data_IF_430145149148
#
_entry.id   IF_430145149148
#
_cell.length_a   1.000
_cell.length_b   1.000
_cell.length_c   1.000
_cell.angle_alpha   90.00
_cell.angle_beta   90.00
_cell.angle_gamma   90.00
#
_symmetry.space_group_name_H-M   'P 1'
#
loop_
_entity.id
_entity.type
_entity.pdbx_description
1 polymer ?
#
# COMPACT_ATOMS: atom_id res chain seq x y z
N UNK A 1 48.16 0.03 -72.99
CA UNK A 1 47.70 0.58 -72.18
C UNK A 1 46.10 0.15 -71.50
N UNK A 2 46.49 -0.39 -70.50
CA UNK A 2 45.21 -1.35 -69.46
C UNK A 2 44.17 -0.55 -69.17
N UNK A 3 43.10 -0.92 -69.65
CA UNK A 3 41.92 0.20 -69.33
C UNK A 3 40.85 -0.97 -67.84
N UNK A 4 41.02 0.16 -67.14
CA UNK A 4 41.02 0.51 -65.92
C UNK A 4 39.30 -0.01 -65.64
N UNK A 5 39.10 -1.44 -65.00
CA UNK A 5 37.80 -1.56 -64.52
C UNK A 5 37.85 -1.19 -62.64
N UNK A 6 36.39 -0.47 -63.00
CA UNK A 6 36.11 0.36 -62.07
C UNK A 6 34.90 -0.91 -61.22
N UNK A 7 34.97 -1.22 -60.01
CA UNK A 7 34.05 -2.52 -59.19
C UNK A 7 32.94 -1.90 -59.29
N UNK A 8 31.93 -2.53 -59.39
CA UNK A 8 30.22 -1.87 -59.62
C UNK A 8 29.90 -1.20 -58.35
N UNK A 9 29.24 0.21 -57.98
CA UNK A 9 29.03 0.49 -57.03
C UNK A 9 28.20 -0.82 -56.51
N UNK A 10 27.90 -0.81 -54.53
CA UNK A 10 27.28 -1.43 -53.98
C UNK A 10 25.44 -1.10 -54.74
N UNK A 11 24.56 -2.35 -54.46
CA UNK A 11 23.19 -2.24 -55.26
C UNK A 11 23.03 -1.05 -53.91
N UNK A 12 22.15 0.00 -53.98
CA UNK A 12 21.65 1.18 -53.05
C UNK A 12 21.04 -0.18 -51.85
N UNK A 13 20.37 -0.64 -52.73
CA UNK A 13 19.76 -1.89 -51.60
C UNK A 13 20.62 -2.74 -50.74
N UNK A 14 21.34 -3.54 -51.00
CA UNK A 14 22.19 -4.13 -50.07
C UNK A 14 23.16 -2.78 -49.19
N UNK A 15 23.07 -1.69 -49.63
CA UNK A 15 24.04 -0.44 -48.85
C UNK A 15 23.26 -0.14 -47.73
N UNK A 16 21.72 0.05 -47.68
CA UNK A 16 20.64 0.08 -46.94
C UNK A 16 20.43 -0.62 -46.15
N UNK A 17 20.25 -1.98 -46.32
CA UNK A 17 19.92 -2.98 -45.73
C UNK A 17 21.35 -3.47 -44.78
N UNK A 18 22.41 -3.53 -45.29
CA UNK A 18 23.31 -3.69 -44.54
C UNK A 18 23.55 -2.76 -43.41
N UNK A 19 23.71 -1.38 -43.34
CA UNK A 19 23.52 -0.18 -42.41
C UNK A 19 22.51 -0.47 -41.46
N UNK A 20 21.23 -0.47 -41.93
CA UNK A 20 19.83 -1.18 -40.91
C UNK A 20 20.51 -1.94 -39.88
N UNK A 21 21.19 -3.48 -40.24
CA UNK A 21 21.72 -4.15 -39.72
C UNK A 21 22.69 -4.18 -38.62
N UNK A 22 23.49 -3.03 -38.84
CA UNK A 22 24.72 -2.60 -38.52
C UNK A 22 24.25 -1.56 -37.23
N UNK A 23 22.89 -0.24 -37.75
CA UNK A 23 22.95 0.40 -37.04
C UNK A 23 21.73 0.42 -36.16
N UNK A 24 20.24 0.45 -36.71
CA UNK A 24 19.06 -0.06 -36.00
C UNK A 24 18.76 -1.38 -35.23
N UNK A 25 19.11 -2.48 -36.28
CA UNK A 25 18.73 -3.42 -34.98
C UNK A 25 19.34 -4.21 -34.26
N UNK A 26 20.60 -3.64 -33.68
CA UNK A 26 20.84 -3.50 -32.39
C UNK A 26 20.15 -3.24 -31.21
N UNK A 27 19.80 -2.03 -31.21
CA UNK A 27 19.19 -1.22 -31.11
C UNK A 27 17.49 -1.67 -30.29
N UNK A 28 16.66 -1.95 -31.71
CA UNK A 28 15.52 -2.62 -31.48
C UNK A 28 15.60 -3.79 -30.91
N UNK A 29 16.50 -4.60 -30.94
CA UNK A 29 16.87 -5.90 -29.90
C UNK A 29 17.49 -5.77 -28.54
N UNK A 30 17.53 -5.35 -27.94
CA UNK A 30 18.24 -4.22 -27.07
C UNK A 30 17.11 -3.69 -26.36
N UNK A 31 16.06 -3.13 -26.90
CA UNK A 31 14.72 -2.21 -26.38
C UNK A 31 13.84 -4.00 -25.82
N UNK A 32 13.84 -4.76 -27.57
CA UNK A 32 12.93 -5.79 -27.12
C UNK A 32 13.39 -6.61 -26.00
N UNK A 33 14.32 -6.68 -26.05
CA UNK A 33 14.80 -7.54 -25.05
C UNK A 33 14.77 -7.13 -23.27
N UNK A 34 15.08 -5.43 -23.59
CA UNK A 34 14.69 -5.03 -22.28
C UNK A 34 13.08 -4.86 -21.71
N UNK A 35 12.30 -4.81 -22.76
CA UNK A 35 10.83 -5.34 -22.79
C UNK A 35 10.30 -6.47 -22.06
N UNK A 36 10.68 -7.99 -22.84
CA UNK A 36 10.46 -8.99 -22.23
C UNK A 36 11.21 -9.40 -20.79
N UNK A 37 12.23 -9.11 -20.56
CA UNK A 37 12.73 -8.87 -18.96
C UNK A 37 12.04 -7.78 -18.46
N UNK A 38 11.39 -6.79 -18.31
CA UNK A 38 10.59 -6.34 -17.89
C UNK A 38 8.93 -6.72 -17.37
N UNK A 39 8.61 -7.49 -18.83
CA UNK A 39 7.33 -7.99 -18.00
C UNK A 39 7.50 -9.63 -17.89
N UNK A 40 8.78 -10.56 -18.13
CA UNK A 40 8.80 -11.54 -17.19
C UNK A 40 8.91 -10.98 -15.83
N UNK A 41 10.06 -10.12 -15.07
CA UNK A 41 10.20 -10.01 -13.90
C UNK A 41 8.71 -9.55 -13.53
N UNK A 42 8.08 -8.32 -13.84
CA UNK A 42 6.44 -8.15 -13.90
C UNK A 42 5.80 -9.13 -13.24
N UNK A 43 5.99 -9.82 -14.31
CA UNK A 43 4.39 -11.45 -14.08
C UNK A 43 4.96 -11.76 -12.16
N UNK A 44 6.48 -12.32 -11.87
CA UNK A 44 6.87 -12.90 -11.23
C UNK A 44 6.63 -12.47 -9.77
N UNK A 45 6.81 -10.94 -9.63
CA UNK A 45 6.74 -9.70 -8.87
C UNK A 45 5.01 -9.64 -8.30
N UNK A 46 4.35 -9.77 -9.46
CA UNK A 46 2.79 -9.70 -9.78
C UNK A 46 2.04 -10.42 -8.66
N UNK A 47 2.68 -12.07 -9.00
CA UNK A 47 2.42 -13.09 -8.39
C UNK A 47 2.75 -13.31 -6.96
N UNK A 48 4.00 -12.72 -6.30
CA UNK A 48 4.51 -12.63 -5.19
C UNK A 48 3.87 -11.50 -4.24
N UNK A 49 3.44 -10.63 -4.25
CA UNK A 49 2.92 -9.38 -4.11
C UNK A 49 1.70 -9.31 -4.03
N UNK A 50 0.74 -9.77 -4.63
CA UNK A 50 -0.62 -10.26 -4.76
C UNK A 50 -1.70 -11.50 -3.44
N UNK A 51 -0.25 -12.45 -3.33
CA UNK A 51 -0.56 -13.62 -2.77
C UNK A 51 -1.38 -13.48 -1.34
N UNK A 52 -0.99 -12.09 -0.52
CA UNK A 52 -2.50 -11.88 0.25
C UNK A 52 -3.10 -10.67 0.32
N UNK A 53 -3.47 -10.34 -1.21
CA UNK A 53 -4.01 -9.11 -1.83
C UNK A 53 -5.57 -10.07 -1.98
N UNK A 54 -6.06 -9.04 -0.59
CA UNK A 54 -7.65 -9.40 -0.60
C UNK A 54 -8.50 -8.17 -1.34
N UNK A 55 -9.33 -8.76 -2.07
CA UNK A 55 -10.10 -7.83 -2.40
C UNK A 55 -11.74 -7.30 -1.22
N UNK A 56 -11.24 -5.81 -0.89
CA UNK A 56 -12.10 -5.41 -0.27
C UNK A 56 -13.04 -4.00 -1.34
N UNK A 57 -14.25 -4.13 -0.87
CA UNK A 57 -15.12 -3.32 -1.31
C UNK A 57 -16.20 -3.13 -0.22
N UNK A 58 -16.26 -1.40 -0.19
CA UNK A 58 -16.90 -0.57 0.21
C UNK A 58 -18.11 -0.05 -0.26
N UNK A 59 -19.65 -0.22 0.23
CA UNK A 59 -20.64 0.49 -0.40
C UNK A 59 -20.87 2.06 -0.10
N UNK A 60 -21.74 2.85 -0.92
CA UNK A 60 -22.18 4.44 -0.30
C UNK A 60 -22.93 3.96 0.79
N UNK A 61 -22.49 5.05 1.41
CA UNK A 61 -22.97 5.35 2.87
C UNK A 61 -22.23 4.18 4.06
N UNK A 62 -21.02 3.67 3.59
CA UNK A 62 -20.49 2.82 4.70
C UNK A 62 -19.36 3.93 5.43
N UNK A 63 -19.48 3.10 6.81
CA UNK A 63 -18.46 4.41 7.70
C UNK A 63 -17.26 4.04 7.33
N UNK A 64 -16.10 4.73 7.10
CA UNK A 64 -14.53 3.71 7.47
C UNK A 64 -14.04 4.81 8.24
N UNK A 65 -12.72 4.35 8.47
CA UNK A 65 -11.38 5.08 8.83
C UNK A 65 -10.52 5.29 7.89
N UNK A 66 -10.34 6.65 7.28
CA UNK A 66 -8.79 7.08 6.84
C UNK A 66 -7.97 7.36 7.32
N UNK A 67 -6.99 6.41 6.60
CA UNK A 67 -4.94 6.87 7.54
C UNK A 67 -4.70 8.27 7.13
N UNK A 68 -4.40 8.85 7.99
CA UNK A 68 -3.98 10.52 7.73
C UNK A 68 -3.19 10.57 8.07
N UNK A 69 -1.71 10.83 7.35
CA UNK A 69 -0.67 11.31 7.73
C UNK A 69 -0.24 12.44 9.04
N UNK A 70 0.07 12.47 10.10
CA UNK A 70 0.25 13.56 10.85
C UNK A 70 1.31 14.92 10.32
N UNK A 71 0.75 16.37 10.25
CA UNK A 71 1.54 17.22 10.00
C UNK A 71 2.23 17.32 10.68
N UNK A 72 3.12 16.73 11.76
CA UNK A 72 4.07 17.50 12.74
C UNK A 72 4.71 16.24 12.27
N UNK A 73 4.81 15.03 12.06
CA UNK A 73 5.82 13.99 12.27
C UNK A 73 4.99 12.60 11.28
N UNK A 74 6.16 12.80 10.18
CA UNK A 74 6.40 12.00 8.64
C UNK A 74 5.95 10.66 8.82
N UNK A 75 6.87 10.49 9.74
CA UNK A 75 6.17 8.57 10.86
C UNK A 75 4.90 8.11 11.58
N UNK A 76 4.25 9.29 11.83
CA UNK A 76 3.29 9.69 13.01
C UNK A 76 1.86 9.23 11.64
N UNK A 77 1.75 8.06 11.70
CA UNK A 77 0.43 7.68 11.09
C UNK A 77 -0.63 7.34 11.96
N UNK A 78 -2.38 8.11 11.69
CA UNK A 78 -3.32 8.15 12.27
C UNK A 78 -4.20 7.37 11.90
N UNK A 79 -5.06 6.71 12.33
CA UNK A 79 -6.30 6.27 11.17
C UNK A 79 -7.53 7.01 12.31
N UNK A 80 -7.73 8.27 11.26
CA UNK A 80 -8.64 9.20 11.43
C UNK A 80 -10.24 8.82 11.49
N UNK A 81 -11.35 9.57 12.29
CA UNK A 81 -12.46 9.29 12.72
C UNK A 81 -13.57 8.59 11.52
N UNK A 82 -15.03 8.73 11.86
CA UNK A 82 -15.45 8.11 10.91
C UNK A 82 -15.52 9.13 9.05
N UNK A 83 -15.32 8.74 8.53
CA UNK A 83 -15.41 8.83 7.15
C UNK A 83 -16.51 7.82 6.42
N UNK A 84 -17.70 8.86 5.78
CA UNK A 84 -18.68 7.87 5.05
C UNK A 84 -18.17 8.23 3.48
N UNK A 85 -18.66 6.90 3.01
CA UNK A 85 -18.14 6.53 1.70
C UNK A 85 -19.44 7.43 0.54
N UNK A 86 -19.10 8.19 -0.11
CA UNK A 86 -20.27 9.36 -0.86
C UNK A 86 -20.17 8.51 -2.24
N UNK A 87 -19.10 8.10 -2.78
CA UNK A 87 -19.25 7.56 -4.34
C UNK A 87 -17.42 6.86 -4.87
N UNK A 88 -18.11 5.60 -5.06
CA UNK A 88 -16.44 4.56 -6.07
C UNK A 88 -16.24 5.87 -7.54
N UNK A 89 -15.28 5.32 -7.70
CA UNK A 89 -14.60 6.30 -8.90
C UNK A 89 -13.75 4.95 -9.27
N UNK A 90 -13.43 3.82 -8.81
CA UNK A 90 -12.79 2.84 -9.36
C UNK A 90 -12.81 1.54 -8.13
N UNK A 91 -12.53 0.41 -8.98
CA UNK A 91 -12.22 -0.68 -7.94
C UNK A 91 -11.48 -0.50 -6.59
N UNK A 92 -10.91 0.51 -6.61
CA UNK A 92 -9.37 0.87 -5.82
C UNK A 92 -9.59 1.92 -4.96
N UNK A 93 -10.58 3.31 -5.56
CA UNK A 93 -10.69 4.63 -4.75
C UNK A 93 -12.32 5.21 -4.97
N UNK A 94 -12.30 5.25 -3.47
CA UNK A 94 -13.30 5.88 -3.28
C UNK A 94 -13.38 7.74 -3.28
N UNK A 95 -14.06 8.47 -2.99
CA UNK A 95 -14.56 9.66 -2.60
C UNK A 95 -15.10 9.14 -0.65
N UNK A 96 -14.10 9.95 -0.05
CA UNK A 96 -14.88 9.85 1.22
C UNK A 96 -14.91 11.56 1.89
N UNK A 97 -16.18 11.20 2.46
CA UNK A 97 -16.22 12.71 3.41
C UNK A 97 -16.10 12.46 4.94
N UNK A 98 -15.65 13.31 5.45
CA UNK A 98 -14.99 13.40 6.50
C UNK A 98 -15.69 14.22 7.70
N UNK A 99 -16.17 13.62 8.94
CA UNK A 99 -17.12 14.39 9.71
C UNK A 99 -15.86 15.26 10.76
N UNK A 100 -15.92 16.59 10.62
CA UNK A 100 -15.68 17.70 11.23
C UNK A 100 -14.79 18.48 10.03
N UNK A 101 -14.88 18.05 8.61
CA UNK A 101 -14.36 19.61 7.61
C UNK A 101 -15.32 19.40 6.59
N UNK A 102 -16.13 20.39 6.87
CA UNK A 102 -17.20 20.56 6.35
C UNK A 102 -17.36 20.54 4.59
N UNK A 103 -16.48 20.20 3.90
CA UNK A 103 -16.36 20.60 2.59
C UNK A 103 -14.93 19.71 2.22
N UNK A 104 -14.69 19.02 2.83
CA UNK A 104 -13.66 18.22 2.11
C UNK A 104 -14.12 16.77 1.88
N UNK A 105 -14.06 16.43 0.83
CA UNK A 105 -14.04 15.24 -0.01
C UNK A 105 -12.53 14.82 -0.33
N UNK A 106 -12.30 14.05 -0.05
CA UNK A 106 -10.78 13.22 -0.20
C UNK A 106 -10.92 12.16 -1.47
N UNK A 107 -9.95 12.05 -2.32
CA UNK A 107 -10.39 10.49 -3.04
C UNK A 107 -8.89 9.67 -2.39
N UNK A 108 -9.56 8.63 -1.49
CA UNK A 108 -8.70 7.45 -1.23
C UNK A 108 -8.34 6.74 -1.89
N UNK A 109 -7.10 5.79 -1.41
CA UNK A 109 -7.19 4.43 -2.38
C UNK A 109 -7.57 3.82 -1.04
N UNK A 110 -8.28 2.31 -1.09
CA UNK A 110 -8.62 1.13 -0.61
C UNK A 110 -8.02 0.36 0.21
N UNK A 111 -6.93 0.96 0.40
CA UNK A 111 -5.59 0.45 1.10
C UNK A 111 -5.43 1.15 2.47
N UNK A 112 -5.83 2.98 2.43
CA UNK A 112 -5.60 3.76 3.44
C UNK A 112 -7.23 3.57 3.87
N UNK A 113 -8.08 3.05 4.10
CA UNK A 113 -9.55 2.68 4.46
C UNK A 113 -10.05 1.71 5.36
N UNK A 114 -10.12 1.66 6.48
CA UNK A 114 -10.73 0.67 7.56
C UNK A 114 -12.31 0.12 7.45
N UNK A 115 -13.22 -0.34 7.37
CA UNK A 115 -14.16 -0.30 7.88
C UNK A 115 -14.49 0.24 9.62
N UNK A 116 -15.37 0.83 10.32
CA UNK A 116 -15.29 1.18 11.27
C UNK A 116 -16.62 0.79 11.89
N UNK A 117 -15.99 -0.20 12.74
CA UNK A 117 -16.71 -0.59 13.79
C UNK A 117 -17.03 0.20 15.17
N UNK A 118 -18.67 0.43 15.49
CA UNK A 118 -18.81 1.16 16.25
C UNK A 118 -18.88 0.53 17.53
N UNK A 119 -17.73 0.67 18.99
CA UNK A 119 -17.72 0.42 20.38
C UNK A 119 -19.49 0.13 20.44
N UNK A 120 -19.77 -0.95 21.29
CA UNK A 120 -20.51 -1.04 22.81
C UNK A 120 -20.45 0.06 23.04
N UNK A 121 -21.31 0.62 24.00
CA UNK A 121 -21.45 1.65 24.72
C UNK A 121 -20.91 1.28 26.51
N UNK A 122 -20.88 0.22 26.72
CA UNK A 122 -20.34 -0.37 27.92
C UNK A 122 -19.01 -0.31 28.79
N UNK A 123 -18.35 0.33 27.86
CA UNK A 123 -16.67 -0.08 28.02
C UNK A 123 -15.94 1.12 28.21
N UNK A 124 -16.72 2.26 28.42
CA UNK A 124 -16.35 3.58 27.63
C UNK A 124 -16.44 4.49 29.25
N UNK A 125 -16.37 3.69 30.42
CA UNK A 125 -16.22 4.48 31.68
C UNK A 125 -14.98 4.56 32.14
N UNK A 126 -13.98 4.60 31.66
CA UNK A 126 -12.76 3.95 32.31
C UNK A 126 -11.26 5.15 31.55
N UNK A 127 -12.13 5.98 30.35
CA UNK A 127 -10.74 6.84 29.84
C UNK A 127 -11.50 8.24 30.21
N UNK A 128 -12.36 8.79 30.75
CA UNK A 128 -12.40 10.16 30.94
C UNK A 128 -13.24 10.58 32.32
N UNK A 129 -12.15 10.42 33.07
CA UNK A 129 -12.30 10.24 34.61
C UNK A 129 -10.97 11.24 35.05
N UNK A 130 -10.50 12.30 35.01
CA UNK A 130 -9.70 12.66 35.66
C UNK A 130 -10.61 13.80 36.77
N UNK A 131 -10.86 13.36 37.61
CA UNK A 131 -11.41 13.55 38.60
C UNK A 131 -11.08 12.96 40.00
N UNK A 132 -11.00 13.25 41.36
CA UNK A 132 -10.33 12.39 42.54
C UNK A 132 -11.55 11.24 42.42
N UNK A 133 -10.99 10.13 42.55
CA UNK A 133 -11.61 9.17 43.42
C UNK A 133 -10.58 9.40 44.92
N UNK A 134 -12.40 9.38 46.04
CA UNK A 134 -11.83 9.68 47.54
C UNK A 134 -12.05 8.08 47.69
N UNK A 135 -10.80 7.89 48.60
CA UNK A 135 -10.45 6.63 49.38
C UNK A 135 -12.25 6.47 49.91
N UNK A 136 -12.08 5.32 49.44
CA UNK A 136 -13.34 4.23 50.32
C UNK A 136 -12.93 2.77 49.97
N UNK A 137 -12.77 2.42 51.26
CA UNK A 137 -12.43 1.41 51.68
C UNK A 137 -13.11 -0.09 50.75
N UNK A 138 -12.81 -0.33 50.20
CA UNK A 138 -13.58 -1.96 49.74
C UNK A 138 -12.38 -2.71 49.96
N UNK A 139 -12.20 -3.53 50.93
CA UNK A 139 -11.56 -4.82 51.48
C UNK A 139 -11.93 -5.60 50.24
N UNK A 140 -10.78 -6.79 50.13
CA UNK A 140 -11.36 -7.85 49.23
C UNK A 140 -11.69 -7.70 48.05
N UNK A 141 -10.74 -7.58 47.03
CA UNK A 141 -10.96 -8.67 46.09
C UNK A 141 -8.78 -8.72 45.76
N UNK A 142 -8.08 -8.86 46.31
CA UNK A 142 -7.09 -9.27 46.24
C UNK A 142 -6.32 -10.59 45.02
N UNK A 143 -6.22 -10.89 44.10
CA UNK A 143 -5.69 -12.04 43.49
C UNK A 143 -4.49 -12.16 44.00
N UNK A 144 -4.52 -13.63 44.30
CA UNK A 144 -3.76 -14.12 45.10
C UNK A 144 -2.33 -14.29 44.07
N UNK A 145 -1.13 -13.33 43.97
CA UNK A 145 0.05 -13.70 43.62
C UNK A 145 0.71 -15.18 43.83
N UNK A 146 1.16 -15.69 42.82
CA UNK A 146 1.61 -17.15 43.19
C UNK A 146 2.93 -17.49 43.73
N UNK A 147 3.02 -17.28 44.99
CA UNK A 147 4.02 -17.67 46.08
C UNK A 147 4.76 -18.23 45.23
N UNK A 148 6.23 -17.39 44.63
CA UNK A 148 7.58 -18.66 43.90
C UNK A 148 8.11 -18.44 44.78
N UNK A 149 8.22 -20.12 45.60
CA UNK A 149 8.70 -20.85 46.84
C UNK A 149 10.14 -20.80 45.86
N UNK A 150 11.20 -19.77 46.58
CA UNK A 150 12.58 -20.08 45.89
C UNK A 150 13.40 -21.11 46.21
N UNK A 151 12.62 -22.73 46.73
CA UNK A 151 13.48 -23.87 46.55
C UNK A 151 13.00 -24.89 45.90
N UNK A 152 12.48 -25.20 44.84
CA UNK A 152 12.18 -26.12 44.03
C UNK A 152 12.90 -27.05 43.09
N UNK A 153 14.38 -26.59 43.27
CA UNK A 153 15.41 -27.17 42.65
C UNK A 153 16.28 -27.91 44.06
N UNK A 154 16.06 -28.95 44.70
CA UNK A 154 16.87 -29.37 45.07
C UNK A 154 17.18 -31.27 45.18
N UNK A 155 17.55 -31.01 43.91
CA UNK A 155 18.06 -32.53 43.12
C UNK A 155 19.39 -32.29 42.31
#
# INVERSE_FOLDING_TARGET
>A
MSQVFFPGRPNFHIFVVTYWQKLFYPVLNAFALAVTKMTEVNDKRKVWYDKKAVKREFRVRNLVLVLATSKPNKMAVQWTGPGVIESQISDTNYIVKMEGKKDKTEICHVDLLKPYHQRPELINLIVNGGEEIQERETEELAIPYPVSDPNIYDF
#
